data_IF_876778460744
#
_entry.id   IF_876778460744
#
_cell.length_a   1.000
_cell.length_b   1.000
_cell.length_c   1.000
_cell.angle_alpha   90.00
_cell.angle_beta   90.00
_cell.angle_gamma   90.00
#
_symmetry.space_group_name_H-M   'P 1'
#
loop_
_entity.id
_entity.type
_entity.pdbx_description
1 polymer ?
#
# COMPACT_ATOMS: atom_id res chain seq x y z
N UNK A 1 -0.76 62.96 -52.92
CA UNK A 1 -1.03 61.12 -53.07
C UNK A 1 -1.02 60.85 -51.60
N UNK A 2 -2.13 60.12 -51.40
CA UNK A 2 -1.88 59.53 -49.63
C UNK A 2 -2.41 58.17 -49.68
N UNK A 3 -1.19 57.54 -49.37
CA UNK A 3 -1.21 56.24 -48.95
C UNK A 3 -2.01 55.53 -47.87
N UNK A 4 -3.58 55.30 -47.98
CA UNK A 4 -4.66 54.63 -46.79
C UNK A 4 -3.28 53.11 -46.40
N UNK A 5 -2.97 53.56 -45.07
CA UNK A 5 -2.65 52.02 -44.12
C UNK A 5 -3.79 51.56 -43.81
N UNK A 6 -4.55 50.35 -43.95
CA UNK A 6 -5.57 49.71 -43.53
C UNK A 6 -5.08 49.34 -42.55
N UNK A 7 -5.05 49.49 -40.98
CA UNK A 7 -4.79 48.58 -39.99
C UNK A 7 -5.42 47.71 -39.94
N UNK A 8 -5.36 46.51 -39.94
CA UNK A 8 -6.34 45.12 -39.47
C UNK A 8 -6.15 45.29 -37.91
N UNK A 9 -7.27 45.82 -37.19
CA UNK A 9 -7.62 45.97 -35.77
C UNK A 9 -7.73 43.98 -35.90
N UNK A 10 -7.19 43.68 -35.39
CA UNK A 10 -7.33 42.13 -34.73
C UNK A 10 -8.00 42.25 -33.59
N UNK A 11 -9.01 41.64 -32.83
CA UNK A 11 -9.60 42.01 -31.89
C UNK A 11 -9.32 41.07 -30.65
N UNK A 12 -9.13 41.34 -29.44
CA UNK A 12 -8.24 41.11 -28.43
C UNK A 12 -9.00 39.57 -27.96
N UNK A 13 -10.54 39.03 -28.66
CA UNK A 13 -11.30 38.58 -27.61
C UNK A 13 -10.92 37.05 -27.94
N UNK A 14 -10.21 36.87 -29.60
CA UNK A 14 -9.60 35.32 -29.93
C UNK A 14 -8.78 34.91 -29.09
N UNK A 15 -7.66 35.48 -28.25
CA UNK A 15 -6.51 35.65 -27.53
C UNK A 15 -6.97 34.48 -26.25
N UNK A 16 -7.60 35.06 -25.13
CA UNK A 16 -8.34 34.89 -24.32
C UNK A 16 -8.89 33.70 -24.48
N UNK A 17 -9.79 33.45 -25.40
CA UNK A 17 -10.64 31.90 -25.40
C UNK A 17 -9.57 30.89 -25.38
N UNK A 18 -8.33 30.75 -26.44
CA UNK A 18 -7.54 29.69 -26.88
C UNK A 18 -6.95 29.23 -25.16
N UNK A 19 -6.20 30.26 -24.81
CA UNK A 19 -5.48 30.02 -23.29
C UNK A 19 -6.44 29.77 -22.24
N UNK A 20 -7.85 29.85 -22.64
CA UNK A 20 -8.12 29.06 -21.30
C UNK A 20 -8.82 27.69 -21.35
N UNK A 21 -8.91 27.29 -22.74
CA UNK A 21 -9.26 26.17 -23.13
C UNK A 21 -8.12 25.33 -22.96
N UNK A 22 -6.76 25.49 -23.54
CA UNK A 22 -5.88 25.22 -22.95
C UNK A 22 -5.42 24.87 -21.95
N UNK A 23 -5.89 25.72 -21.07
CA UNK A 23 -5.48 25.30 -19.34
C UNK A 23 -6.75 24.46 -18.63
N UNK A 24 -7.90 24.38 -19.36
CA UNK A 24 -8.44 23.13 -18.85
C UNK A 24 -8.36 21.48 -19.20
N UNK A 25 -7.69 21.82 -20.35
CA UNK A 25 -7.58 20.38 -21.05
C UNK A 25 -6.30 19.61 -19.76
N UNK A 26 -5.01 20.68 -20.31
CA UNK A 26 -4.03 20.05 -19.51
C UNK A 26 -4.26 19.91 -17.67
N UNK A 27 -5.12 20.56 -17.10
CA UNK A 27 -5.98 20.55 -16.07
C UNK A 27 -6.35 19.07 -15.72
N UNK A 28 -7.29 18.96 -16.53
CA UNK A 28 -8.01 17.44 -16.72
C UNK A 28 -6.89 16.33 -16.41
N UNK A 29 -6.04 16.27 -17.62
CA UNK A 29 -5.33 15.59 -17.70
C UNK A 29 -4.14 15.23 -16.60
N UNK A 30 -4.16 16.05 -16.31
CA UNK A 30 -2.55 15.71 -15.19
C UNK A 30 -4.12 15.17 -13.67
N UNK A 31 -4.97 15.33 -13.60
CA UNK A 31 -5.77 15.34 -12.71
C UNK A 31 -5.99 13.90 -12.56
N UNK A 32 -6.33 12.98 -13.59
CA UNK A 32 -6.49 11.96 -14.47
C UNK A 32 -4.93 11.38 -13.90
N UNK A 33 -4.32 11.17 -14.48
CA UNK A 33 -2.72 10.59 -14.15
C UNK A 33 -2.39 10.38 -12.56
N UNK A 34 -3.05 11.88 -11.75
CA UNK A 34 -2.96 11.42 -10.04
C UNK A 34 -3.60 10.52 -9.84
N UNK A 35 -4.97 10.16 -10.42
CA UNK A 35 -5.69 9.24 -9.92
C UNK A 35 -5.42 7.56 -10.20
N UNK A 36 -4.80 7.77 -11.35
CA UNK A 36 -4.07 6.47 -12.23
C UNK A 36 -3.37 5.65 -11.59
N UNK A 37 -2.45 6.43 -10.50
CA UNK A 37 -1.18 5.84 -9.55
C UNK A 37 -1.87 5.31 -8.06
N UNK A 38 -3.44 5.50 -7.75
CA UNK A 38 -3.05 4.96 -6.54
C UNK A 38 -3.66 3.51 -6.37
N UNK A 39 -2.58 2.81 -6.43
CA UNK A 39 -2.52 1.29 -6.26
C UNK A 39 -3.75 0.82 -4.86
N UNK A 40 -4.50 0.00 -4.76
CA UNK A 40 -5.26 -0.34 -3.80
C UNK A 40 -4.33 -1.01 -2.47
N UNK A 41 -4.28 -0.40 -1.40
CA UNK A 41 -3.83 -1.07 -0.63
C UNK A 41 -3.72 -2.65 0.13
N UNK A 42 -2.46 -2.94 0.25
CA UNK A 42 -2.86 -4.67 0.72
C UNK A 42 -2.74 -5.08 2.17
N UNK A 43 -3.62 -6.17 2.58
CA UNK A 43 -3.09 -6.28 4.35
C UNK A 43 -3.06 -7.47 4.00
N UNK A 44 -2.12 -7.81 4.96
CA UNK A 44 -1.62 -9.41 5.00
C UNK A 44 -1.92 -9.49 6.67
N UNK A 45 -2.97 -10.62 6.83
CA UNK A 45 -3.55 -11.17 7.98
C UNK A 45 -3.26 -12.49 8.10
N UNK A 46 -2.76 -12.47 9.30
CA UNK A 46 -2.31 -13.85 10.32
C UNK A 46 -2.96 -13.99 11.37
N UNK A 47 -3.62 -15.46 11.68
CA UNK A 47 -3.85 -15.70 12.79
C UNK A 47 -3.08 -17.12 13.42
N UNK A 48 -2.28 -16.67 14.91
CA UNK A 48 -1.03 -17.34 15.09
C UNK A 48 -0.86 -17.98 16.19
N UNK A 49 -0.76 -18.98 16.94
CA UNK A 49 -1.22 -20.23 17.90
C UNK A 49 0.60 -20.68 18.26
N UNK A 50 1.21 -19.50 19.51
CA UNK A 50 2.54 -19.57 19.62
C UNK A 50 2.94 -20.75 20.64
N UNK A 51 3.37 -21.87 20.04
CA UNK A 51 3.43 -23.33 21.20
C UNK A 51 4.90 -22.99 21.72
N UNK A 52 5.67 -22.17 21.35
CA UNK A 52 7.15 -21.59 21.49
C UNK A 52 7.30 -20.46 21.81
N UNK A 53 7.12 -20.07 22.88
CA UNK A 53 6.88 -18.40 23.14
C UNK A 53 8.36 -17.66 23.63
N UNK A 54 9.23 -18.14 24.00
CA UNK A 54 10.65 -18.10 24.46
C UNK A 54 11.50 -17.76 22.85
N UNK A 55 11.67 -18.74 21.96
CA UNK A 55 11.83 -18.73 20.86
C UNK A 55 11.06 -17.47 19.97
N UNK A 56 9.84 -17.45 19.97
CA UNK A 56 9.46 -16.57 19.21
C UNK A 56 9.55 -15.30 19.82
N UNK A 57 9.67 -15.11 20.79
CA UNK A 57 9.77 -13.50 21.23
C UNK A 57 11.30 -13.40 21.38
N UNK A 58 12.31 -14.35 21.10
CA UNK A 58 13.91 -13.79 20.87
C UNK A 58 14.09 -14.06 19.81
N UNK A 59 14.00 -14.25 18.63
CA UNK A 59 14.24 -15.01 17.92
C UNK A 59 13.85 -14.64 16.33
N UNK A 60 11.93 -14.08 16.83
CA UNK A 60 11.24 -13.71 15.81
C UNK A 60 10.79 -12.13 15.65
N UNK A 61 9.86 -12.39 16.96
CA UNK A 61 9.25 -10.73 17.23
C UNK A 61 10.02 -9.66 17.03
N UNK A 62 11.53 -9.78 17.68
CA UNK A 62 12.19 -8.20 17.09
C UNK A 62 12.70 -7.91 15.59
N UNK A 63 12.70 -9.10 15.22
CA UNK A 63 13.54 -8.78 13.78
C UNK A 63 12.51 -8.41 12.42
N UNK A 64 11.21 -9.07 12.82
CA UNK A 64 10.02 -9.02 12.20
C UNK A 64 9.52 -8.00 11.46
N UNK A 65 9.84 -7.09 12.78
CA UNK A 65 9.08 -5.43 12.20
C UNK A 65 10.01 -4.82 11.23
N UNK A 66 11.36 -4.98 11.51
CA UNK A 66 12.52 -4.25 10.13
C UNK A 66 12.11 -4.73 9.12
N UNK A 67 12.08 -6.03 8.66
CA UNK A 67 11.79 -6.60 7.41
C UNK A 67 10.25 -6.08 6.91
N UNK A 68 9.49 -5.68 7.98
CA UNK A 68 7.83 -4.98 7.33
C UNK A 68 8.50 -3.66 6.67
N UNK A 69 9.25 -2.88 7.67
CA UNK A 69 9.68 -1.85 7.65
C UNK A 69 10.38 -1.51 6.11
N UNK A 70 11.26 -2.43 5.49
CA UNK A 70 12.42 -2.25 4.77
C UNK A 70 11.72 -2.35 3.19
N UNK A 71 10.33 -2.81 3.27
CA UNK A 71 9.17 -3.32 2.23
C UNK A 71 8.09 -2.52 1.80
N UNK A 72 7.99 -1.15 2.78
CA UNK A 72 6.92 -0.52 2.78
C UNK A 72 5.91 -0.63 3.94
N UNK A 73 5.64 -1.73 4.68
CA UNK A 73 5.01 -2.30 5.63
C UNK A 73 4.93 -1.32 7.10
N UNK A 74 3.77 -1.61 7.17
CA UNK A 74 3.40 -1.39 9.25
C UNK A 74 1.90 -2.14 9.73
N UNK A 75 2.39 -2.56 10.83
CA UNK A 75 1.61 -3.08 11.22
C UNK A 75 1.13 -2.50 11.80
N UNK A 76 -1.01 -2.44 11.77
CA UNK A 76 -1.77 -2.26 11.85
C UNK A 76 -2.00 -3.02 13.41
N UNK A 77 -1.80 -3.86 14.16
CA UNK A 77 -2.22 -4.75 14.64
C UNK A 77 -1.63 -5.86 15.29
N UNK A 78 -1.29 -6.21 16.10
CA UNK A 78 -0.42 -7.56 16.84
C UNK A 78 -0.62 -7.63 17.83
N UNK A 79 -1.79 -8.54 18.45
CA UNK A 79 -1.92 -8.74 20.25
C UNK A 79 -3.21 -9.74 20.00
N UNK A 80 -3.31 -10.01 21.15
CA UNK A 80 -4.34 -10.90 21.68
C UNK A 80 -5.69 -10.37 21.38
N UNK A 81 -7.00 -10.86 20.94
CA UNK A 81 -8.25 -10.39 20.54
C UNK A 81 -9.19 -11.14 22.04
N UNK A 82 -10.20 -10.48 21.86
CA UNK A 82 -11.37 -10.81 22.98
C UNK A 82 -12.67 -11.28 22.08
N UNK A 83 -12.81 -12.32 22.05
CA UNK A 83 -13.76 -12.73 21.44
C UNK A 83 -15.26 -12.17 21.97
N UNK A 84 -16.00 -11.64 21.09
CA UNK A 84 -17.83 -11.32 21.21
C UNK A 84 -18.22 -12.46 21.58
N UNK A 85 -17.65 -13.06 20.31
CA UNK A 85 -18.57 -14.56 20.32
C UNK A 85 -17.97 -15.53 19.74
N UNK A 86 -18.03 -17.15 19.82
CA UNK A 86 -17.11 -17.99 19.25
C UNK A 86 -15.72 -17.70 19.91
N UNK A 87 -14.76 -18.27 19.45
CA UNK A 87 -13.24 -18.74 20.08
C UNK A 87 -12.47 -17.81 19.59
N UNK A 88 -11.74 -16.99 20.14
CA UNK A 88 -10.66 -16.17 19.50
C UNK A 88 -9.21 -16.54 19.11
N UNK A 89 -8.30 -16.36 18.43
CA UNK A 89 -7.20 -16.80 17.98
C UNK A 89 -6.66 -16.16 19.22
N UNK A 90 -5.30 -17.28 19.40
CA UNK A 90 -3.95 -16.25 20.79
C UNK A 90 -3.58 -15.86 20.10
N UNK A 91 -3.48 -14.76 18.63
CA UNK A 91 -2.65 -13.77 18.64
C UNK A 91 -3.36 -13.06 17.05
N UNK A 92 -3.79 -12.46 16.63
CA UNK A 92 -3.56 -11.63 15.73
C UNK A 92 -3.22 -10.59 15.10
N UNK A 93 -2.96 -10.33 14.06
CA UNK A 93 -1.25 -9.82 12.89
C UNK A 93 -1.92 -9.11 12.11
N UNK A 94 -2.35 -8.18 11.77
CA UNK A 94 -2.36 -7.22 10.65
C UNK A 94 -1.40 -6.26 9.92
N UNK A 95 -0.94 -6.53 8.89
CA UNK A 95 0.10 -5.78 8.29
C UNK A 95 -0.26 -5.26 7.00
N UNK A 96 -0.23 -3.76 7.24
CA UNK A 96 -0.70 -2.94 5.58
C UNK A 96 0.43 -2.85 4.92
N UNK A 97 0.62 -2.91 3.26
CA UNK A 97 1.27 -2.68 2.50
C UNK A 97 0.39 -1.05 1.61
N UNK A 98 1.05 -0.39 0.62
CA UNK A 98 0.88 0.03 -0.13
C UNK A 98 -0.03 -0.83 -1.56
N UNK A 99 0.74 -1.90 -1.66
CA UNK A 99 0.50 -2.92 -2.73
C UNK A 99 0.37 -4.17 -2.24
N UNK A 100 -0.49 -4.98 -3.29
CA UNK A 100 0.22 -6.83 -3.04
C UNK A 100 1.14 -7.22 -3.79
N UNK A 101 2.03 -6.13 -4.27
CA UNK A 101 3.44 -6.67 -4.74
C UNK A 101 4.10 -6.24 -4.05
N UNK A 102 4.20 -5.01 -3.31
CA UNK A 102 5.07 -5.16 -2.00
C UNK A 102 4.61 -5.81 -0.75
N UNK A 103 3.78 -6.31 -0.67
CA UNK A 103 2.95 -7.83 0.56
C UNK A 103 4.06 -8.99 -0.04
N UNK A 104 3.64 -9.02 -1.44
CA UNK A 104 4.50 -10.14 -1.76
C UNK A 104 6.29 -10.46 -1.85
N UNK A 105 6.88 -9.05 -2.27
CA UNK A 105 7.91 -8.91 -2.14
C UNK A 105 8.78 -9.41 -0.97
N UNK A 106 7.70 -8.78 0.01
CA UNK A 106 8.15 -9.03 1.99
C UNK A 106 8.09 -10.48 1.89
N UNK A 107 7.10 -11.24 1.68
CA UNK A 107 6.94 -11.88 2.21
C UNK A 107 7.99 -13.66 1.67
N UNK A 108 8.43 -13.39 -0.16
CA UNK A 108 9.24 -13.76 -0.96
C UNK A 108 10.75 -12.91 -0.41
N UNK A 109 11.29 -12.39 0.47
CA UNK A 109 12.26 -11.82 0.21
C UNK A 109 13.24 -12.88 1.28
N UNK A 110 14.49 -12.88 0.85
CA UNK A 110 15.46 -13.28 1.23
C UNK A 110 15.34 -13.02 2.95
N UNK A 111 15.53 -11.87 3.43
CA UNK A 111 15.23 -11.13 4.58
C UNK A 111 14.36 -12.10 5.61
N UNK A 112 12.94 -12.37 5.24
CA UNK A 112 11.59 -12.72 5.56
C UNK A 112 11.91 -14.08 5.63
N UNK A 113 12.73 -14.80 5.19
CA UNK A 113 12.46 -16.27 4.58
C UNK A 113 12.86 -17.35 6.03
N UNK A 114 14.39 -16.84 6.91
CA UNK A 114 15.09 -17.31 7.63
C UNK A 114 14.04 -17.41 9.00
N UNK A 115 13.40 -16.58 9.12
CA UNK A 115 12.51 -15.69 10.16
C UNK A 115 11.08 -16.32 9.64
N UNK A 116 10.50 -16.92 8.26
CA UNK A 116 9.19 -17.47 8.48
C UNK A 116 9.43 -18.62 9.21
N UNK A 117 10.54 -19.67 8.78
CA UNK A 117 11.50 -21.14 9.19
C UNK A 117 11.51 -21.12 10.85
N UNK A 118 11.85 -19.83 11.46
CA UNK A 118 11.57 -19.94 12.63
C UNK A 118 10.15 -19.64 13.18
N UNK A 119 9.79 -18.67 12.18
CA UNK A 119 7.66 -18.14 12.97
C UNK A 119 6.95 -20.38 12.62
N UNK A 120 7.88 -20.87 11.73
CA UNK A 120 6.94 -22.23 11.44
C UNK A 120 7.48 -23.06 12.24
N UNK A 121 8.43 -23.06 12.96
CA UNK A 121 8.97 -24.02 14.14
C UNK A 121 8.12 -23.22 15.65
N UNK A 122 7.91 -22.28 15.73
CA UNK A 122 7.56 -21.91 17.00
C UNK A 122 5.97 -21.64 16.98
N UNK A 123 5.50 -21.32 15.83
CA UNK A 123 3.91 -21.40 16.11
C UNK A 123 3.18 -21.44 14.71
N UNK A 124 1.98 -22.32 15.24
CA UNK A 124 1.34 -22.82 14.20
C UNK A 124 -0.23 -21.41 13.31
N UNK A 125 -0.32 -21.58 12.18
CA UNK A 125 -1.11 -20.03 11.72
C UNK A 125 -2.17 -21.29 11.62
N UNK A 126 -3.28 -20.50 11.79
CA UNK A 126 -4.37 -21.42 11.26
C UNK A 126 -5.23 -21.21 10.24
N UNK A 127 -5.13 -20.88 9.38
CA UNK A 127 -4.83 -20.46 7.79
C UNK A 127 -3.91 -21.48 7.21
N UNK A 128 -4.17 -22.46 6.43
CA UNK A 128 -3.54 -23.45 5.93
C UNK A 128 -2.73 -23.02 4.63
N UNK A 129 -2.87 -21.40 4.27
CA UNK A 129 -1.67 -20.99 3.68
C UNK A 129 -2.11 -20.04 3.63
N UNK A 130 -0.87 -19.46 4.88
CA UNK A 130 -0.28 -18.30 5.43
C UNK A 130 -0.95 -16.97 4.90
N UNK A 131 -1.22 -15.80 5.77
CA UNK A 131 -1.19 -14.26 4.97
C UNK A 131 -2.48 -14.40 3.97
N UNK A 132 -3.57 -14.26 3.99
CA UNK A 132 -3.96 -13.83 2.77
C UNK A 132 -4.25 -12.43 2.85
N UNK A 133 -3.85 -11.75 1.75
CA UNK A 133 -3.69 -10.65 1.48
C UNK A 133 -5.63 -10.20 0.51
N UNK A 134 -5.73 -9.06 1.20
CA UNK A 134 -6.98 -8.73 0.93
C UNK A 134 -6.72 -6.92 0.04
N UNK A 135 -7.25 -7.32 -0.98
CA UNK A 135 -7.40 -5.59 -1.30
C UNK A 135 -8.84 -5.18 -1.03
N UNK A 136 -9.09 -4.04 -1.33
CA UNK A 136 -10.47 -3.11 -1.44
C UNK A 136 -11.00 -2.66 -2.80
#
# INVERSE_FOLDING_TARGET
MQLSGNEMNMKPHYALSATLVAGLAIGAALSTALRAQSTPPAYVVAEVAIHDADVFARDYAPKVAGTVQSYGGRFLTSGKLTALEGNAPQRFVIIAFDSVEKARAWYDSPEYQPLLEIRKKTATSSSPKAAKVCQR
#
